data_IF_708848469646
#
_entry.id   IF_708848469646
#
_cell.length_a   1.000
_cell.length_b   1.000
_cell.length_c   1.000
_cell.angle_alpha   90.00
_cell.angle_beta   90.00
_cell.angle_gamma   90.00
#
_symmetry.space_group_name_H-M   'P 1'
#
loop_
_entity.id
_entity.type
_entity.pdbx_description
1 polymer ?
#
# COMPACT_ATOMS: atom_id res chain seq x y z
N UNK A 1 1.54 -21.76 10.35
CA UNK A 1 2.09 -20.88 10.23
C UNK A 1 2.01 -19.60 10.20
N UNK A 2 2.65 -18.72 11.31
CA UNK A 2 1.92 -16.88 11.58
C UNK A 2 2.49 -16.28 10.86
N UNK A 3 2.12 -15.67 9.79
CA UNK A 3 2.62 -14.67 8.73
C UNK A 3 2.69 -13.66 9.93
N UNK A 4 3.48 -12.94 10.08
CA UNK A 4 4.23 -11.99 11.30
C UNK A 4 3.78 -10.75 11.04
N UNK A 5 3.08 -9.80 12.26
CA UNK A 5 1.94 -8.44 11.53
C UNK A 5 3.52 -7.60 10.82
N UNK A 6 3.00 -6.67 10.22
CA UNK A 6 3.93 -5.82 9.24
C UNK A 6 4.16 -5.20 10.61
N UNK A 7 5.60 -5.00 11.14
CA UNK A 7 5.80 -3.91 12.01
C UNK A 7 5.94 -2.38 12.14
N UNK A 8 5.73 -2.21 10.80
CA UNK A 8 6.07 -0.61 10.58
C UNK A 8 4.43 -0.03 10.04
N UNK A 9 3.74 -0.94 9.99
CA UNK A 9 2.10 -0.46 9.64
C UNK A 9 1.30 -0.77 10.52
N UNK A 10 0.77 0.24 11.06
CA UNK A 10 -0.74 -0.29 11.92
C UNK A 10 -2.12 0.67 11.50
N UNK A 11 -2.81 0.04 11.13
CA UNK A 11 -4.59 0.45 10.56
C UNK A 11 -5.68 0.19 12.15
N UNK A 12 -6.38 1.13 11.94
CA UNK A 12 -7.49 1.17 12.42
C UNK A 12 -8.69 1.27 11.96
N UNK A 13 -10.17 0.73 11.75
CA UNK A 13 -10.92 0.61 10.63
C UNK A 13 -11.78 -0.13 11.40
N UNK A 14 -12.98 -0.22 10.22
CA UNK A 14 -13.80 -1.55 10.01
C UNK A 14 -13.86 -2.46 9.03
N UNK A 15 -14.30 -3.51 8.93
CA UNK A 15 -14.11 -4.83 7.89
C UNK A 15 -15.39 -5.39 7.73
N UNK A 16 -15.59 -5.65 6.19
CA UNK A 16 -16.81 -6.16 6.25
C UNK A 16 -16.24 -7.13 4.99
N UNK A 17 -15.92 -8.56 6.16
CA UNK A 17 -15.27 -9.33 4.98
C UNK A 17 -16.26 -10.75 4.76
N UNK A 18 -15.81 -11.24 4.11
CA UNK A 18 -16.71 -12.74 3.65
C UNK A 18 -15.44 -13.57 3.17
N UNK A 19 -15.81 -14.70 3.77
CA UNK A 19 -15.08 -16.19 3.85
C UNK A 19 -15.55 -17.11 2.93
N UNK A 20 -15.02 -17.54 1.76
CA UNK A 20 -16.08 -18.47 1.18
C UNK A 20 -15.23 -19.89 0.74
N UNK A 21 -14.79 -20.98 1.22
CA UNK A 21 -14.30 -22.40 0.91
C UNK A 21 -15.43 -23.02 -0.64
N UNK A 22 -15.10 -23.18 -1.21
CA UNK A 22 -14.74 -23.76 -2.61
C UNK A 22 -13.90 -25.01 -3.01
N UNK A 23 -15.10 -26.19 -2.93
CA UNK A 23 -13.98 -27.61 -3.09
C UNK A 23 -15.19 -27.80 -4.18
N UNK A 24 -14.21 -28.50 -5.60
CA UNK A 24 -14.94 -28.58 -6.99
C UNK A 24 -15.38 -30.32 -6.94
N UNK A 25 -14.38 -30.91 -6.14
CA UNK A 25 -14.76 -31.89 -5.97
C UNK A 25 -13.72 -32.92 -4.54
N UNK A 26 -14.60 -34.04 -4.30
CA UNK A 26 -14.28 -34.67 -2.98
C UNK A 26 -12.83 -34.76 -2.57
N UNK A 27 -11.53 -34.64 -3.49
CA UNK A 27 -10.37 -35.19 -4.07
C UNK A 27 -9.47 -34.04 -4.01
N UNK A 28 -10.18 -32.53 -4.34
CA UNK A 28 -9.01 -31.58 -4.74
C UNK A 28 -9.19 -30.67 -3.29
N UNK A 29 -8.11 -29.78 -3.46
CA UNK A 29 -7.97 -28.73 -2.23
C UNK A 29 -8.73 -27.88 -2.85
N UNK A 30 -8.90 -27.46 -1.08
CA UNK A 30 -10.19 -25.88 -0.82
C UNK A 30 -9.65 -24.73 -1.17
N UNK A 31 -10.23 -24.10 -2.32
CA UNK A 31 -10.19 -23.02 -2.80
C UNK A 31 -10.84 -21.97 -1.36
N UNK A 32 -10.09 -20.85 -1.34
CA UNK A 32 -10.45 -19.71 0.00
C UNK A 32 -10.28 -18.67 -0.78
N UNK A 33 -11.32 -18.01 -0.71
CA UNK A 33 -11.86 -16.89 -1.15
C UNK A 33 -12.18 -15.79 -0.47
N UNK A 34 -11.28 -14.62 -0.22
CA UNK A 34 -11.44 -13.49 0.90
C UNK A 34 -12.26 -12.17 -0.02
N UNK A 35 -13.41 -12.23 0.39
CA UNK A 35 -14.24 -10.73 -0.61
C UNK A 35 -14.36 -9.97 0.82
N UNK A 36 -14.40 -8.79 -0.05
CA UNK A 36 -15.55 -7.62 0.79
C UNK A 36 -14.44 -5.80 0.72
N UNK A 37 -15.44 -5.65 2.21
CA UNK A 37 -14.66 -3.72 1.98
C UNK A 37 -14.20 -3.61 3.46
N UNK A 38 -12.90 -2.84 3.35
CA UNK A 38 -12.20 -2.74 4.24
C UNK A 38 -11.84 -1.08 4.54
N UNK A 39 -12.59 -0.34 5.25
CA UNK A 39 -12.81 1.02 5.80
C UNK A 39 -11.18 1.46 6.60
N UNK A 40 -10.88 1.45 6.22
CA UNK A 40 -9.41 2.42 6.98
C UNK A 40 -9.87 4.24 7.80
N UNK A 41 -9.88 3.78 8.84
CA UNK A 41 -9.79 5.55 10.06
C UNK A 41 -8.84 5.75 10.08
N UNK A 42 -7.82 4.65 10.25
CA UNK A 42 -6.08 5.35 10.44
C UNK A 42 -5.62 4.51 10.05
N UNK A 43 -4.35 4.78 9.19
CA UNK A 43 -3.54 3.79 8.98
C UNK A 43 -2.04 4.36 9.03
N UNK A 44 -0.86 3.53 10.00
CA UNK A 44 0.38 5.03 10.22
C UNK A 44 1.35 3.68 9.24
N UNK A 45 2.31 4.09 8.40
CA UNK A 45 3.43 3.66 7.69
C UNK A 45 4.65 4.27 8.18
N UNK A 46 5.23 3.39 9.22
CA UNK A 46 6.66 4.53 9.75
C UNK A 46 8.04 3.99 9.60
N UNK A 47 7.97 3.29 8.08
CA UNK A 47 9.48 2.17 7.73
C UNK A 47 9.73 3.80 6.99
N UNK A 48 11.32 3.84 7.61
CA UNK A 48 12.43 4.39 6.98
C UNK A 48 12.26 3.89 5.23
N UNK A 49 13.06 5.22 4.45
CA UNK A 49 13.36 4.33 3.02
C UNK A 49 14.97 4.59 2.80
N UNK A 50 15.26 3.88 2.71
CA UNK A 50 17.18 3.72 2.39
C UNK A 50 16.81 3.38 0.75
N UNK A 51 17.30 5.37 0.30
CA UNK A 51 17.19 6.04 -1.12
C UNK A 51 18.30 5.28 -1.83
N UNK A 52 19.17 4.67 -1.73
CA UNK A 52 20.27 3.67 -2.14
C UNK A 52 19.92 2.71 -3.03
N UNK A 53 18.40 1.78 -1.83
CA UNK A 53 18.06 0.59 -2.31
C UNK A 53 17.29 0.73 -3.77
N UNK A 54 16.27 2.06 -3.42
CA UNK A 54 15.57 2.57 -4.15
C UNK A 54 15.79 2.69 -5.60
N UNK A 55 17.23 3.70 -5.56
CA UNK A 55 17.68 3.91 -7.17
C UNK A 55 18.22 2.41 -7.38
N UNK A 56 18.93 1.77 -6.86
CA UNK A 56 19.20 0.27 -7.49
C UNK A 56 18.33 -0.84 -7.49
N UNK A 57 17.15 -0.51 -7.74
CA UNK A 57 16.15 -0.92 -7.84
C UNK A 57 15.71 -2.32 -7.10
N UNK A 58 16.54 -2.31 -5.92
CA UNK A 58 16.24 -3.80 -5.42
C UNK A 58 14.81 -3.67 -4.30
N UNK A 59 14.29 -4.61 -4.91
CA UNK A 59 12.83 -4.75 -4.04
C UNK A 59 13.15 -5.80 -3.14
N UNK A 60 12.72 -5.73 -1.69
CA UNK A 60 12.07 -6.77 -0.65
C UNK A 60 11.15 -7.85 -1.36
N UNK A 61 11.81 -9.05 -0.97
CA UNK A 61 10.95 -10.10 -1.19
C UNK A 61 9.49 -9.72 -0.76
N UNK A 62 8.01 -9.63 -1.41
CA UNK A 62 7.02 -9.66 -0.85
C UNK A 62 6.73 -11.03 -0.40
N UNK A 63 5.98 -10.85 0.72
CA UNK A 63 5.26 -12.45 1.33
C UNK A 63 5.15 -13.66 0.62
N UNK A 64 5.70 -14.64 -0.22
CA UNK A 64 4.97 -16.06 -0.69
C UNK A 64 5.10 -16.94 0.52
N UNK A 65 3.78 -16.94 0.71
CA UNK A 65 3.47 -17.32 1.95
C UNK A 65 2.37 -19.14 1.19
N UNK A 66 3.58 -19.67 0.60
CA UNK A 66 3.86 -21.37 0.03
C UNK A 66 3.33 -22.15 0.72
N UNK A 67 2.15 -22.55 1.57
CA UNK A 67 1.94 -23.55 2.24
C UNK A 67 1.67 -24.95 1.32
N UNK A 68 2.10 -25.95 1.32
CA UNK A 68 2.01 -26.99 0.82
C UNK A 68 1.10 -28.04 1.82
N UNK A 69 -0.29 -27.73 1.66
CA UNK A 69 -1.53 -28.63 2.18
C UNK A 69 -2.27 -28.29 1.21
N UNK A 70 -3.54 -28.97 1.58
CA UNK A 70 -4.54 -29.30 1.13
C UNK A 70 -5.88 -28.36 0.75
N UNK A 71 -5.22 -26.90 0.70
CA UNK A 71 -5.90 -25.52 1.09
C UNK A 71 -4.75 -24.99 -0.32
N UNK A 72 -5.92 -24.15 -1.36
CA UNK A 72 -5.36 -23.43 -2.32
C UNK A 72 -4.62 -22.11 -2.08
N UNK A 73 -3.88 -21.08 -2.57
CA UNK A 73 -3.81 -20.42 -2.22
C UNK A 73 -4.63 -19.62 -2.16
N UNK A 74 -4.91 -18.79 -0.67
CA UNK A 74 -6.07 -17.59 -1.07
C UNK A 74 -6.08 -16.62 -1.91
N UNK A 75 -7.60 -16.70 -2.37
CA UNK A 75 -7.96 -15.23 -3.57
C UNK A 75 -8.22 -14.33 -2.88
N UNK A 76 -7.88 -13.01 -3.01
CA UNK A 76 -8.37 -11.74 -2.90
C UNK A 76 -9.62 -11.33 -3.75
N UNK A 77 -10.55 -10.53 -3.33
CA UNK A 77 -11.69 -9.51 -3.69
C UNK A 77 -11.71 -8.63 -2.99
N UNK A 78 -10.71 -7.74 -2.54
CA UNK A 78 -11.03 -6.64 -1.62
C UNK A 78 -11.14 -5.30 -2.16
N UNK A 79 -11.84 -4.33 -1.61
CA UNK A 79 -11.73 -2.90 -1.90
C UNK A 79 -11.35 -2.28 -0.54
N UNK A 80 -10.38 -1.63 -0.82
CA UNK A 80 -9.82 -0.65 -0.07
C UNK A 80 -10.22 0.39 0.41
N UNK A 81 -10.77 1.64 1.11
CA UNK A 81 -11.08 2.73 1.36
C UNK A 81 -10.71 3.37 2.65
N UNK A 82 -10.17 4.57 2.51
CA UNK A 82 -9.67 5.36 3.72
C UNK A 82 -9.52 6.96 3.31
N UNK A 83 -10.31 7.97 3.86
CA UNK A 83 -10.46 9.51 3.62
C UNK A 83 -9.31 9.76 4.48
N UNK A 84 -8.47 10.73 4.03
CA UNK A 84 -7.33 10.98 5.04
C UNK A 84 -6.84 10.10 5.83
N UNK A 85 -7.01 8.72 5.72
CA UNK A 85 -6.87 7.90 6.94
C UNK A 85 -5.04 7.15 6.63
N UNK A 86 -4.22 7.46 5.79
CA UNK A 86 -3.28 6.68 5.54
C UNK A 86 -2.01 8.11 6.07
N UNK A 87 -1.08 8.18 7.36
CA UNK A 87 -0.27 8.96 7.82
C UNK A 87 1.10 7.82 7.15
N UNK A 88 1.94 8.58 6.53
CA UNK A 88 3.13 8.38 6.32
C UNK A 88 4.69 8.98 6.66
N UNK A 89 4.73 8.44 7.79
CA UNK A 89 5.38 9.30 9.17
C UNK A 89 7.20 8.63 9.22
N UNK A 90 8.02 8.96 8.43
CA UNK A 90 9.47 8.50 8.49
C UNK A 90 10.58 9.81 7.61
N UNK A 91 11.76 8.81 7.78
CA UNK A 91 12.94 9.60 7.63
C UNK A 91 12.59 11.20 6.11
N UNK A 92 12.05 11.04 5.07
CA UNK A 92 12.03 11.56 3.82
C UNK A 92 10.47 12.35 3.67
N UNK A 93 9.35 11.89 4.62
CA UNK A 93 7.86 12.18 4.58
C UNK A 93 7.31 11.75 5.65
N UNK A 94 6.05 13.37 5.96
CA UNK A 94 5.31 13.67 6.90
C UNK A 94 4.12 13.78 5.91
N UNK A 95 3.28 12.86 5.73
CA UNK A 95 2.10 12.87 4.58
C UNK A 95 0.61 12.18 5.49
N UNK A 96 -0.06 13.12 5.17
CA UNK A 96 -1.68 12.55 5.06
C UNK A 96 -2.32 12.39 3.73
N UNK A 97 -2.87 11.21 3.59
CA UNK A 97 -2.95 10.71 2.43
C UNK A 97 -4.74 9.56 2.46
N UNK A 98 -5.24 10.21 1.44
CA UNK A 98 -6.54 9.30 1.27
C UNK A 98 -6.14 7.84 -0.02
N UNK A 99 -7.07 6.92 0.24
CA UNK A 99 -6.44 5.60 -0.59
C UNK A 99 -7.83 5.07 -1.02
N UNK A 100 -7.59 4.62 -2.20
CA UNK A 100 -9.55 3.70 -3.12
C UNK A 100 -8.29 3.02 -3.42
N UNK A 101 -8.27 1.65 -3.38
CA UNK A 101 -7.17 0.27 -3.87
C UNK A 101 -8.17 -0.74 -4.17
N UNK A 102 -8.24 -1.53 -4.71
CA UNK A 102 -8.52 -2.74 -5.32
C UNK A 102 -7.62 -4.06 -4.96
N UNK A 103 -7.88 -5.29 -4.23
CA UNK A 103 -6.92 -6.27 -4.29
C UNK A 103 -6.98 -7.02 -4.96
N UNK A 104 -6.84 -7.83 -5.45
CA UNK A 104 -6.95 -9.45 -6.42
C UNK A 104 -6.21 -10.17 -6.33
N UNK A 105 -6.27 -11.30 -6.89
CA UNK A 105 -5.29 -12.08 -7.48
C UNK A 105 -5.16 -13.00 -6.28
N UNK A 106 -4.44 -14.06 -5.98
CA UNK A 106 -3.93 -14.87 -4.59
C UNK A 106 -2.81 -14.51 -3.43
N UNK A 107 -2.77 -15.25 -2.92
CA UNK A 107 -1.18 -15.38 -2.10
C UNK A 107 0.12 -15.19 -2.79
N UNK A 108 -0.08 -15.58 -3.68
CA UNK A 108 1.72 -16.01 -4.62
C UNK A 108 1.49 -14.44 -5.78
N UNK A 109 -0.01 -14.84 -6.55
CA UNK A 109 0.30 -13.18 -7.13
C UNK A 109 -0.53 -12.19 -7.19
N UNK A 110 -0.35 -11.34 -6.42
CA UNK A 110 -1.73 -10.53 -5.53
C UNK A 110 -1.59 -9.15 -6.91
N UNK A 111 -2.59 -8.80 -6.87
CA UNK A 111 -2.70 -7.40 -7.77
C UNK A 111 -3.52 -6.27 -7.29
N UNK A 112 -2.94 -5.28 -7.00
CA UNK A 112 -2.97 -3.93 -6.68
C UNK A 112 -3.60 -2.90 -7.84
N UNK A 113 -4.90 -2.53 -7.55
CA UNK A 113 -5.06 -1.35 -8.21
C UNK A 113 -5.46 -0.35 -7.72
N UNK A 114 -5.96 0.59 -8.19
CA UNK A 114 -6.53 2.12 -7.55
C UNK A 114 -5.41 3.11 -7.71
N UNK A 115 -5.72 3.88 -6.34
CA UNK A 115 -4.98 5.12 -6.13
C UNK A 115 -4.71 5.58 -5.04
N UNK A 116 -3.42 6.20 -4.70
CA UNK A 116 -3.26 6.68 -3.18
C UNK A 116 -3.21 8.15 -3.21
N UNK A 117 -3.83 9.29 -2.73
CA UNK A 117 -3.77 10.63 -3.08
C UNK A 117 -3.04 10.98 -1.40
N UNK A 118 -2.05 11.72 -1.65
CA UNK A 118 -1.34 12.66 -0.74
C UNK A 118 -1.94 14.27 -0.84
N UNK A 119 -2.83 14.61 0.11
CA UNK A 119 -3.47 15.48 0.79
C UNK A 119 -2.91 16.65 1.09
N UNK A 120 -2.05 16.15 2.02
CA UNK A 120 -1.70 16.84 2.57
C UNK A 120 0.11 16.89 3.45
N UNK A 121 1.23 17.52 3.58
CA UNK A 121 2.05 17.24 4.13
C UNK A 121 3.80 17.59 3.55
N UNK A 122 4.97 17.21 4.11
CA UNK A 122 5.95 17.55 3.41
C UNK A 122 6.79 16.15 2.87
N UNK A 123 7.84 16.43 1.87
CA UNK A 123 8.84 15.33 1.33
C UNK A 123 10.30 16.29 1.75
N UNK A 124 10.97 15.26 2.30
CA UNK A 124 12.41 15.93 2.15
C UNK A 124 12.91 15.39 0.66
N UNK A 125 13.22 16.16 -0.46
CA UNK A 125 13.71 16.19 -1.56
C UNK A 125 15.39 17.13 -0.89
N UNK A 126 16.30 15.89 -1.84
CA UNK A 126 17.76 16.39 -1.99
C UNK A 126 18.25 17.51 -0.87
N UNK A 127 18.23 17.21 0.31
CA UNK A 127 17.94 18.01 1.94
C UNK A 127 17.34 19.30 1.47
N UNK A 128 16.41 19.86 0.90
CA UNK A 128 15.27 20.98 0.87
C UNK A 128 14.10 20.51 1.39
N UNK A 129 14.02 20.85 3.02
CA UNK A 129 12.00 20.76 2.43
C UNK A 129 11.18 21.31 1.66
N UNK A 130 10.62 20.18 0.79
CA UNK A 130 9.36 21.15 -0.21
C UNK A 130 8.51 20.57 0.52
N UNK A 131 7.63 21.93 0.49
CA UNK A 131 6.24 21.74 0.90
C UNK A 131 5.27 21.32 -0.61
N UNK A 132 4.37 20.35 0.17
CA UNK A 132 3.93 19.57 -1.31
C UNK A 132 1.88 19.83 -1.24
N UNK A 133 1.76 20.34 -2.02
CA UNK A 133 0.36 20.87 -2.33
C UNK A 133 -0.87 19.45 -2.64
N UNK A 134 -0.34 18.53 -3.71
CA UNK A 134 -1.28 17.38 -4.45
C UNK A 134 -0.42 16.31 -5.37
N UNK A 135 -0.83 14.94 -4.63
CA UNK A 135 0.00 13.83 -5.51
C UNK A 135 -0.36 12.21 -5.23
N UNK A 136 0.02 11.88 -6.22
CA UNK A 136 -0.78 11.06 -6.74
C UNK A 136 0.30 9.53 -7.09
N UNK A 137 -0.24 8.28 -6.01
CA UNK A 137 0.58 7.41 -6.53
C UNK A 137 -0.83 6.49 -7.13
N UNK A 138 -0.59 6.01 -8.05
CA UNK A 138 -1.78 5.35 -8.88
C UNK A 138 -0.47 3.89 -9.29
N UNK A 139 -1.54 2.68 -8.80
CA UNK A 139 -1.96 1.35 -9.69
C UNK A 139 -2.29 0.85 -10.53
N UNK A 140 -1.98 1.07 -11.33
CA UNK A 140 -2.88 0.70 -13.22
C UNK A 140 -3.20 -1.04 -12.73
N UNK A 141 -4.59 -1.03 -13.42
CA UNK A 141 -5.03 -2.45 -13.22
C UNK A 141 -4.06 -3.04 -14.25
N UNK A 142 -4.14 -4.54 -14.09
CA UNK A 142 -3.74 -5.63 -14.72
C UNK A 142 -2.03 -5.88 -14.41
N UNK A 143 -1.26 -4.77 -14.03
CA UNK A 143 0.00 -5.09 -13.46
C UNK A 143 0.21 -5.61 -12.09
N UNK A 144 1.75 -6.00 -12.53
CA UNK A 144 2.04 -6.12 -10.76
C UNK A 144 1.70 -5.33 -9.84
N UNK A 145 2.14 -5.66 -9.07
CA UNK A 145 2.48 -4.11 -7.55
C UNK A 145 3.55 -3.29 -8.01
N UNK A 146 3.14 -2.41 -9.18
CA UNK A 146 4.09 -1.28 -9.90
C UNK A 146 3.36 -0.01 -9.57
N UNK A 147 3.75 1.04 -8.82
CA UNK A 147 2.92 1.82 -8.64
C UNK A 147 3.40 3.05 -9.80
N UNK A 148 2.78 3.40 -10.49
CA UNK A 148 3.08 5.06 -11.19
C UNK A 148 3.02 6.20 -10.45
N UNK A 149 4.24 6.82 -10.22
CA UNK A 149 4.20 7.77 -9.54
C UNK A 149 3.80 9.64 -9.96
N UNK A 150 2.81 10.31 -9.93
CA UNK A 150 2.82 11.79 -10.56
C UNK A 150 2.95 12.33 -8.91
N UNK A 151 3.67 13.32 -8.97
CA UNK A 151 3.88 14.65 -7.71
C UNK A 151 4.30 15.95 -8.68
N UNK A 152 3.39 16.66 -7.70
CA UNK A 152 3.12 17.69 -8.30
C UNK A 152 3.98 18.69 -7.51
N UNK A 153 5.22 19.14 -6.90
CA UNK A 153 6.04 19.87 -5.80
C UNK A 153 5.85 21.24 -6.34
N UNK A 154 5.40 22.16 -5.33
CA UNK A 154 5.49 23.66 -5.41
C UNK A 154 6.42 24.26 -4.22
N UNK A 155 7.64 24.10 -4.99
CA UNK A 155 9.36 24.90 -4.27
C UNK A 155 8.91 25.93 -3.48
N UNK A 156 8.99 26.36 -2.01
CA UNK A 156 8.88 27.98 -1.72
C UNK A 156 10.64 27.36 -2.02
N UNK A 157 10.98 28.85 -2.97
CA UNK A 157 12.05 29.65 -2.62
C UNK A 157 12.31 30.61 -1.60
N UNK A 158 12.97 30.17 -0.69
CA UNK A 158 12.92 30.73 0.38
C UNK A 158 13.48 32.33 -0.02
N UNK A 159 12.58 33.26 0.03
CA UNK A 159 13.27 34.98 -0.60
C UNK A 159 15.07 34.98 -0.27
N UNK A 160 15.33 35.39 -1.42
CA UNK A 160 16.84 36.30 -0.19
C UNK A 160 15.63 37.60 -0.03
N UNK A 161 16.31 38.25 1.34
CA UNK A 161 16.09 39.59 1.09
C UNK A 161 17.61 40.14 1.99
N UNK A 162 17.95 40.54 0.39
CA UNK A 162 19.18 41.72 0.33
C UNK A 162 18.48 42.65 0.69
N UNK A 163 19.01 43.38 2.20
CA UNK A 163 19.03 44.71 2.39
C UNK A 163 20.92 45.42 2.83
#
# INVERSE_FOLDING_TARGET
>A
MTVPLPKDFVTTGDARLEITGLREAKNENLQLIIGGQVFARRAVYSKDIDLANLVSGRRDPVLSGGGAGAIKPPRFDLVIEGRDALVVKNNIADLTASVSLTLTGDTNEPRLSGRITANSGTILFRRIDTLYNAGVLEFPPDTAIEPVINLQAESEIGGYQGL
#
